data_IF_264266179107
#
_entry.id   IF_264266179107
#
_cell.length_a   1.000
_cell.length_b   1.000
_cell.length_c   1.000
_cell.angle_alpha   90.00
_cell.angle_beta   90.00
_cell.angle_gamma   90.00
#
_symmetry.space_group_name_H-M   'P 1'
#
loop_
_entity.id
_entity.type
_entity.pdbx_description
1 polymer ?
#
# COMPACT_ATOMS: atom_id res chain seq x y z
N UNK A 1 9.15 -16.90 14.03
CA UNK A 1 7.95 -16.32 14.02
C UNK A 1 7.61 -15.76 12.77
N UNK A 2 6.13 -15.49 12.33
CA UNK A 2 6.08 -15.50 10.69
C UNK A 2 5.97 -14.58 10.86
N UNK A 3 6.43 -13.37 9.72
CA UNK A 3 6.32 -12.23 9.77
C UNK A 3 5.02 -11.83 8.85
N UNK A 4 4.99 -10.43 8.70
CA UNK A 4 3.52 -10.11 8.26
C UNK A 4 3.04 -9.26 7.57
N UNK A 5 2.48 -8.73 6.18
CA UNK A 5 2.30 -7.65 6.12
C UNK A 5 1.17 -6.82 5.98
N UNK A 6 1.21 -5.84 6.88
CA UNK A 6 -0.50 -4.80 6.78
C UNK A 6 -1.07 -4.05 5.65
N UNK A 7 -2.08 -4.63 4.98
CA UNK A 7 -2.83 -4.07 3.77
C UNK A 7 -3.42 -3.42 4.56
N UNK A 8 -3.81 -1.64 4.32
CA UNK A 8 -4.98 -0.80 4.40
C UNK A 8 -6.26 -1.13 3.67
N UNK A 9 -7.40 -0.87 3.85
CA UNK A 9 -8.69 -1.47 3.25
C UNK A 9 -9.77 -0.31 3.35
N UNK A 10 -9.17 0.40 1.85
CA UNK A 10 -10.55 1.42 1.77
C UNK A 10 -11.76 0.58 1.37
N UNK A 11 -12.71 1.22 1.34
CA UNK A 11 -14.12 0.76 0.95
C UNK A 11 -14.18 0.17 -0.58
N UNK A 12 -13.10 0.06 -1.65
CA UNK A 12 -12.93 -0.41 -2.47
C UNK A 12 -12.65 -2.12 -2.45
N UNK A 13 -11.25 -2.19 -1.66
CA UNK A 13 -11.35 -3.33 -1.22
C UNK A 13 -11.77 -3.77 -0.28
N UNK A 14 -12.22 -3.21 0.91
CA UNK A 14 -13.31 -4.09 1.47
C UNK A 14 -14.27 -4.70 0.55
N UNK A 15 -15.04 -4.03 -0.46
CA UNK A 15 -15.85 -4.44 -1.36
C UNK A 15 -15.82 -5.80 -1.90
N UNK A 16 -14.26 -5.70 -1.96
CA UNK A 16 -13.57 -6.63 -3.52
C UNK A 16 -13.27 -7.88 -2.84
N UNK A 17 -13.34 -8.08 -1.45
CA UNK A 17 -13.25 -9.66 -0.60
C UNK A 17 -14.88 -10.05 0.18
N UNK A 18 -15.57 -9.16 0.43
CA UNK A 18 -16.85 -9.22 0.64
C UNK A 18 -17.19 -10.85 0.13
N UNK A 19 -17.76 -11.25 1.04
CA UNK A 19 -18.15 -13.14 1.14
C UNK A 19 -16.92 -14.33 0.84
N UNK A 20 -16.25 -13.73 1.39
CA UNK A 20 -14.47 -14.69 0.82
C UNK A 20 -13.96 -14.63 2.53
N UNK A 21 -13.01 -15.88 2.93
CA UNK A 21 -12.34 -15.96 3.75
C UNK A 21 -11.91 -15.26 4.22
N UNK A 22 -11.50 -14.29 3.30
CA UNK A 22 -10.52 -13.24 3.61
C UNK A 22 -10.86 -12.10 4.77
N UNK A 23 -12.11 -12.25 4.89
CA UNK A 23 -13.06 -11.07 5.07
C UNK A 23 -12.80 -11.33 6.69
N UNK A 24 -13.13 -12.68 7.40
CA UNK A 24 -13.27 -12.78 8.70
C UNK A 24 -11.81 -12.59 9.11
N UNK A 25 -10.85 -12.02 8.49
CA UNK A 25 -9.81 -12.08 8.68
C UNK A 25 -9.50 -10.59 8.95
N UNK A 26 -10.61 -9.38 8.53
CA UNK A 26 -10.26 -8.25 8.63
C UNK A 26 -9.92 -7.68 10.07
N UNK A 27 -9.05 -6.72 10.50
CA UNK A 27 -8.43 -6.33 12.01
C UNK A 27 -9.28 -4.81 11.97
N UNK A 28 -9.69 -4.08 13.13
CA UNK A 28 -9.74 -2.90 13.01
C UNK A 28 -8.98 -2.17 13.41
N UNK A 29 -8.05 -1.28 13.22
CA UNK A 29 -7.33 -0.20 14.08
C UNK A 29 -7.58 0.93 14.30
N UNK A 30 -6.94 1.69 14.90
CA UNK A 30 -7.14 2.90 15.64
C UNK A 30 -9.05 3.18 16.16
N UNK A 31 -9.52 2.38 17.05
CA UNK A 31 -10.74 2.40 16.87
C UNK A 31 -12.07 1.89 16.10
N UNK A 32 -11.46 1.15 14.80
CA UNK A 32 -12.73 0.99 13.57
C UNK A 32 -12.44 2.30 12.88
N UNK A 33 -11.72 3.05 12.63
CA UNK A 33 -11.41 3.84 12.17
C UNK A 33 -10.86 3.53 10.48
N UNK A 34 -9.94 2.75 10.66
CA UNK A 34 -9.41 2.18 9.68
C UNK A 34 -9.07 0.54 9.83
N UNK A 35 -9.44 -0.46 8.59
CA UNK A 35 -9.19 -1.82 8.90
C UNK A 35 -8.20 -1.82 8.02
N UNK A 36 -7.62 -3.20 8.10
CA UNK A 36 -6.88 -3.56 7.20
C UNK A 36 -6.87 -5.53 7.43
N UNK A 37 -5.74 -5.76 6.86
CA UNK A 37 -5.85 -7.32 7.26
C UNK A 37 -3.90 -7.74 7.56
N UNK A 38 -4.02 -8.82 8.22
CA UNK A 38 -2.47 -8.96 8.11
C UNK A 38 -2.04 -10.00 7.61
N UNK A 39 -1.38 -9.91 6.23
CA UNK A 39 -1.27 -11.16 5.46
C UNK A 39 0.36 -12.08 6.32
N UNK A 40 0.06 -13.08 6.49
CA UNK A 40 1.66 -13.69 7.21
C UNK A 40 1.99 -14.18 5.82
N UNK A 41 3.54 -13.99 6.49
CA UNK A 41 4.83 -14.11 4.91
C UNK A 41 5.61 -15.15 5.15
N UNK A 42 5.53 -16.15 4.46
CA UNK A 42 6.52 -17.42 4.93
C UNK A 42 7.67 -17.00 4.29
N UNK A 43 8.45 -17.52 5.59
CA UNK A 43 10.50 -17.28 5.04
C UNK A 43 11.08 -17.00 3.73
N UNK A 44 10.57 -18.28 3.06
CA UNK A 44 11.00 -18.22 1.66
C UNK A 44 10.49 -17.02 0.99
N UNK A 45 9.33 -16.79 1.28
CA UNK A 45 8.84 -15.29 0.36
C UNK A 45 8.96 -14.09 1.36
N UNK A 46 9.38 -13.63 2.05
CA UNK A 46 9.91 -12.93 2.78
C UNK A 46 11.31 -12.59 2.36
N UNK A 47 12.52 -13.42 2.15
CA UNK A 47 13.69 -13.45 1.71
C UNK A 47 13.83 -13.14 0.43
N UNK A 48 13.19 -13.42 -0.30
CA UNK A 48 12.52 -12.86 -2.00
C UNK A 48 12.03 -11.42 -1.87
N UNK A 49 11.20 -11.24 -0.84
CA UNK A 49 10.73 -9.25 -1.11
C UNK A 49 12.02 -9.02 -0.08
N UNK A 50 13.05 -9.38 0.50
CA UNK A 50 13.87 -7.87 1.25
C UNK A 50 15.21 -8.36 0.17
N UNK A 51 15.05 -9.41 -0.52
CA UNK A 51 16.16 -9.24 -1.64
C UNK A 51 15.92 -8.60 -3.15
N UNK A 52 14.34 -8.53 -2.83
CA UNK A 52 13.75 -7.61 -3.88
C UNK A 52 13.89 -6.23 -3.77
N UNK A 53 13.59 -5.95 -2.62
CA UNK A 53 13.28 -3.95 -2.70
C UNK A 53 14.09 -3.40 -1.49
N UNK A 54 15.09 -3.35 -1.15
CA UNK A 54 16.66 -2.94 -0.68
C UNK A 54 15.89 -1.93 0.84
N UNK A 55 14.50 -1.51 0.28
CA UNK A 55 14.34 -0.58 1.38
C UNK A 55 12.98 -0.85 2.35
N UNK A 56 12.79 -2.22 2.21
CA UNK A 56 11.97 -3.17 2.97
C UNK A 56 12.74 -3.42 4.49
N UNK A 57 11.61 -3.85 5.62
CA UNK A 57 12.46 -3.88 6.84
C UNK A 57 11.51 -4.10 7.52
N UNK A 58 11.98 -4.82 8.69
CA UNK A 58 10.79 -5.68 9.66
C UNK A 58 11.13 -4.43 11.14
N UNK A 59 10.23 -4.17 11.17
CA UNK A 59 9.72 -3.79 12.48
C UNK A 59 9.56 -4.38 14.03
N UNK A 60 9.83 -3.91 14.99
CA UNK A 60 9.65 -4.58 16.25
C UNK A 60 9.07 -5.42 16.48
N UNK A 61 7.63 -5.56 15.77
CA UNK A 61 6.62 -6.04 15.87
C UNK A 61 6.39 -7.41 15.02
N UNK A 62 7.59 -7.51 14.11
CA UNK A 62 8.11 -8.52 12.79
C UNK A 62 6.71 -8.23 11.86
N UNK A 63 6.18 -6.77 10.94
CA UNK A 63 5.75 -6.39 10.35
C UNK A 63 7.14 -5.75 9.32
N UNK A 64 6.55 -6.46 8.29
CA UNK A 64 7.53 -6.35 6.71
C UNK A 64 7.09 -5.43 6.78
N UNK A 65 7.80 -3.69 6.52
CA UNK A 65 6.99 -2.07 6.19
C UNK A 65 8.08 -1.78 5.07
N UNK A 66 8.01 -0.25 4.76
CA UNK A 66 9.05 0.15 3.77
C UNK A 66 8.88 -0.50 2.54
N UNK A 67 7.91 -1.39 2.00
CA UNK A 67 7.94 -2.12 0.87
C UNK A 67 7.05 -1.04 -0.57
N UNK A 68 7.28 -1.16 -1.63
CA UNK A 68 6.95 -0.42 -2.43
C UNK A 68 5.36 0.12 -2.70
N UNK A 69 4.61 1.00 -2.76
CA UNK A 69 3.01 0.93 -2.72
C UNK A 69 2.56 0.31 -3.80
N UNK A 70 3.09 -0.22 -5.32
CA UNK A 70 2.67 -1.00 -5.74
C UNK A 70 2.87 -2.60 -5.47
N UNK A 71 3.91 -2.58 -4.59
CA UNK A 71 3.78 -4.24 -4.00
C UNK A 71 2.85 -4.51 -3.27
N UNK A 72 2.17 -3.62 -2.63
CA UNK A 72 0.61 -3.55 -1.41
C UNK A 72 -0.34 -3.22 -2.24
N UNK A 73 0.04 -2.96 -3.38
CA UNK A 73 -1.00 -2.84 -4.55
C UNK A 73 -1.26 -4.53 -5.40
N UNK A 74 -0.33 -4.93 -5.71
CA UNK A 74 -0.41 -6.16 -6.59
C UNK A 74 -0.59 -7.17 -5.40
N UNK A 75 -0.06 -7.17 -3.63
CA UNK A 75 -0.51 -8.21 -2.80
C UNK A 75 -1.84 -8.02 -2.29
N UNK A 76 -2.31 -6.80 -2.83
CA UNK A 76 -4.19 -7.08 -2.54
C UNK A 76 -4.97 -7.50 -4.20
N UNK A 77 -4.18 -7.21 -5.06
CA UNK A 77 -4.94 -7.25 -5.96
C UNK A 77 -4.89 -9.52 -6.25
N UNK A 78 -3.58 -9.77 -5.78
CA UNK A 78 -3.68 -11.52 -6.30
C UNK A 78 -4.65 -11.77 -4.77
N UNK A 79 -4.43 -11.10 -3.56
CA UNK A 79 -5.61 -11.87 -2.70
C UNK A 79 -6.88 -11.83 -2.65
N UNK A 80 -7.24 -10.47 -3.87
CA UNK A 80 -8.68 -10.44 -4.21
C UNK A 80 -9.14 -11.67 -5.12
N UNK A 81 -8.51 -11.16 -6.08
CA UNK A 81 -8.72 -12.27 -7.05
C UNK A 81 -8.62 -13.74 -6.68
N UNK A 82 -7.54 -14.35 -5.91
CA UNK A 82 -7.93 -15.67 -5.24
C UNK A 82 -8.61 -16.02 -3.99
N UNK A 83 -8.99 -15.42 -3.45
CA UNK A 83 -9.69 -15.38 -2.27
C UNK A 83 -9.00 -15.49 -1.46
N UNK A 84 -7.95 -15.67 -0.96
CA UNK A 84 -7.24 -16.30 -0.45
C UNK A 84 -5.91 -15.54 0.10
N UNK A 85 -5.03 -15.56 1.07
CA UNK A 85 -4.31 -14.93 1.67
C UNK A 85 -2.80 -15.91 1.38
N UNK A 86 -3.51 -17.24 1.01
CA UNK A 86 -2.64 -17.99 0.85
C UNK A 86 -1.19 -18.36 -0.15
N UNK A 87 -0.61 -19.59 0.01
CA UNK A 87 0.83 -19.41 -1.10
C UNK A 87 0.39 -19.38 -2.73
N UNK A 88 -0.46 -19.72 -3.15
CA UNK A 88 -1.18 -19.18 -4.04
C UNK A 88 -1.23 -17.26 -4.67
N UNK A 89 -1.73 -17.07 -4.14
CA UNK A 89 -1.21 -15.27 -3.97
C UNK A 89 -0.07 -14.59 -4.01
N UNK A 90 0.78 -15.16 -2.98
CA UNK A 90 2.48 -14.81 -2.40
C UNK A 90 3.30 -15.14 -3.42
N UNK A 91 3.05 -16.41 -4.47
CA UNK A 91 3.45 -17.15 -5.39
C UNK A 91 3.25 -16.08 -6.83
N UNK A 92 1.94 -15.73 -7.06
CA UNK A 92 1.60 -14.94 -7.83
C UNK A 92 2.07 -13.01 -8.02
N UNK A 93 2.14 -12.63 -6.74
CA UNK A 93 2.82 -11.55 -6.42
C UNK A 93 3.96 -11.45 -6.45
N UNK A 94 4.73 -12.78 -6.14
CA UNK A 94 6.75 -13.02 -6.44
C UNK A 94 6.83 -13.10 -8.13
N UNK A 95 6.02 -13.58 -8.55
CA UNK A 95 6.14 -13.67 -10.21
C UNK A 95 5.86 -12.28 -11.18
N UNK A 96 5.42 -11.12 -10.30
CA UNK A 96 5.27 -10.15 -10.81
C UNK A 96 6.17 -8.60 -10.17
N UNK A 97 7.58 -9.81 -9.53
CA UNK A 97 8.40 -8.72 -8.75
C UNK A 97 8.75 -7.51 -9.90
N UNK A 98 9.17 -7.97 -11.11
CA UNK A 98 9.86 -7.18 -12.49
C UNK A 98 8.79 -6.06 -12.02
N UNK A 99 7.49 -5.95 -12.31
CA UNK A 99 6.31 -5.02 -12.73
C UNK A 99 6.42 -4.49 -11.65
N UNK A 100 6.10 -5.20 -10.57
CA UNK A 100 6.11 -4.29 -9.11
C UNK A 100 7.41 -3.34 -9.56
N UNK A 101 8.99 -3.63 -9.38
CA UNK A 101 9.95 -2.80 -9.80
C UNK A 101 9.82 -2.01 -10.31
N UNK A 102 9.13 -1.81 -11.91
CA UNK A 102 8.92 -0.64 -12.74
C UNK A 102 8.15 0.26 -12.52
N UNK A 103 7.02 -0.70 -11.73
CA UNK A 103 5.72 0.84 -11.09
C UNK A 103 6.82 1.16 -9.61
N UNK A 104 7.40 0.93 -8.86
CA UNK A 104 8.11 1.37 -7.72
C UNK A 104 8.86 2.26 -8.16
N UNK A 105 9.89 2.40 -9.49
CA UNK A 105 10.57 3.21 -9.93
C UNK A 105 9.90 4.61 -10.46
N UNK A 106 8.76 4.34 -10.86
CA UNK A 106 7.87 5.64 -11.03
C UNK A 106 7.53 6.39 -9.66
N UNK A 107 7.28 5.51 -8.80
CA UNK A 107 6.42 6.13 -7.14
C UNK A 107 7.74 7.59 -6.66
N UNK A 108 8.90 7.45 -6.78
CA UNK A 108 9.82 8.50 -6.74
C UNK A 108 10.24 9.57 -8.24
N UNK A 109 8.87 9.69 -8.67
CA UNK A 109 8.82 10.45 -10.01
C UNK A 109 8.06 11.66 -9.18
N UNK A 110 8.82 12.93 -9.46
CA UNK A 110 8.29 14.06 -9.46
C UNK A 110 6.64 14.20 -9.48
N UNK A 111 5.52 14.55 -8.51
CA UNK A 111 4.23 14.32 -8.79
C UNK A 111 4.23 15.65 -9.66
N UNK A 112 3.20 15.91 -11.05
CA UNK A 112 3.77 17.60 -11.87
C UNK A 112 2.78 18.31 -10.96
N UNK A 113 3.43 19.74 -11.12
CA UNK A 113 2.73 20.67 -10.64
C UNK A 113 1.07 20.70 -10.23
N UNK A 114 -0.16 20.73 -9.62
CA UNK A 114 -1.00 20.91 -9.84
C UNK A 114 -1.74 22.11 -10.95
N UNK A 115 -2.55 21.43 -11.59
CA UNK A 115 -2.98 22.61 -12.34
C UNK A 115 -4.20 23.74 -11.50
N UNK A 116 -3.80 24.35 -10.73
CA UNK A 116 -5.13 25.14 -9.68
C UNK A 116 -4.41 26.29 -10.26
N UNK A 117 -6.39 27.11 -10.58
CA UNK A 117 -6.31 28.23 -10.57
C UNK A 117 -6.29 29.08 -9.47
N UNK A 118 -4.78 30.24 -9.38
CA UNK A 118 -4.39 30.56 -8.67
C UNK A 118 -4.88 32.30 -8.76
N UNK A 119 -5.64 32.47 -9.88
CA UNK A 119 -5.92 33.97 -9.72
C UNK A 119 -6.58 35.02 -8.72
N UNK A 120 -7.35 34.16 -8.04
CA UNK A 120 -7.76 34.87 -6.68
C UNK A 120 -6.77 35.51 -5.53
N UNK A 121 -5.29 34.71 -5.72
CA UNK A 121 -4.10 34.51 -5.15
C UNK A 121 -3.07 35.89 -5.62
N UNK A 122 -3.07 35.81 -7.47
CA UNK A 122 -2.66 37.15 -7.73
C UNK A 122 -3.19 38.33 -7.44
N UNK A 123 -4.57 38.51 -7.45
CA UNK A 123 -5.26 39.32 -6.89
C UNK A 123 -4.76 39.65 -5.32
N UNK A 124 -5.15 39.17 -4.23
CA UNK A 124 -4.75 39.56 -3.04
C UNK A 124 -3.21 39.85 -2.84
N UNK A 125 -2.20 39.58 -4.06
CA UNK A 125 -0.97 40.05 -4.37
C UNK A 125 -0.95 41.60 -4.33
N UNK A 126 -1.94 41.48 -5.83
CA UNK A 126 -2.09 42.97 -6.19
C UNK A 126 -2.45 44.30 -5.32
N UNK A 127 -3.29 43.56 -3.99
CA UNK A 127 -3.62 44.96 -2.83
C UNK A 127 -3.43 43.96 -1.38
N UNK A 128 -2.12 44.11 -1.33
CA UNK A 128 -1.68 43.63 0.35
C UNK A 128 -2.08 44.66 1.11
N UNK A 129 -2.86 43.70 2.01
CA UNK A 129 -3.52 44.44 3.07
C UNK A 129 -2.73 45.57 3.78
N UNK A 130 -2.56 46.84 3.75
CA UNK A 130 -2.05 47.58 4.18
C UNK A 130 -2.79 47.99 5.94
N UNK A 131 -2.16 47.15 6.96
CA UNK A 131 -2.61 47.66 7.80
C UNK A 131 -2.37 49.21 8.53
N UNK A 132 -3.68 49.73 8.93
CA UNK A 132 -3.30 51.26 9.25
C UNK A 132 -2.40 51.46 10.50
#
# INVERSE_FOLDING_TARGET
>A
MAHFIVILLDDKRLNAIKGTEVEEKIVNLFGGTLKAINVEIPEEVEKKIMEAFTAARIDSRGAITDVPVAFNRVLFEEIAKHKSMGKEALDAVISRTDEIKEAAAKESEALPVPDIDISDIEELQKSPYQKP
#
